data_IF_660826439932
#
_entry.id   IF_660826439932
#
_cell.length_a   1.000
_cell.length_b   1.000
_cell.length_c   1.000
_cell.angle_alpha   90.00
_cell.angle_beta   90.00
_cell.angle_gamma   90.00
#
_symmetry.space_group_name_H-M   'P 1'
#
loop_
_entity.id
_entity.type
_entity.pdbx_description
1 polymer ?
#
# COMPACT_ATOMS: atom_id res chain seq x y z
N UNK A 1 -13.09 -5.83 20.61
CA UNK A 1 -12.07 -5.04 20.77
C UNK A 1 -11.92 -3.48 19.99
N UNK A 2 -11.90 -2.29 20.69
CA UNK A 2 -11.88 -1.15 19.76
C UNK A 2 -10.87 -1.52 19.38
N UNK A 3 -10.56 -0.96 17.86
CA UNK A 3 -9.39 -0.68 17.17
C UNK A 3 -8.30 0.22 17.88
N UNK A 4 -7.04 -0.25 18.13
CA UNK A 4 -5.76 0.82 18.48
C UNK A 4 -5.28 1.74 18.03
N UNK A 5 -5.78 3.09 18.47
CA UNK A 5 -5.51 4.10 17.98
C UNK A 5 -3.85 4.44 16.97
N UNK A 6 -3.15 3.41 18.30
CA UNK A 6 -1.92 3.71 17.59
C UNK A 6 -1.12 3.26 16.53
N UNK A 7 0.00 3.91 15.83
CA UNK A 7 0.38 3.55 14.81
C UNK A 7 1.04 2.43 15.02
N UNK A 8 0.73 1.00 14.02
CA UNK A 8 1.58 -0.17 14.24
C UNK A 8 2.93 -0.13 13.43
N UNK A 9 3.89 -0.65 14.13
CA UNK A 9 5.21 -1.19 13.14
C UNK A 9 5.35 -2.31 13.25
N UNK A 10 6.23 -3.22 12.59
CA UNK A 10 6.87 -4.15 12.14
C UNK A 10 8.56 -4.27 12.76
N UNK A 11 8.78 -4.91 13.81
CA UNK A 11 10.30 -5.23 14.02
C UNK A 11 10.38 -6.33 13.94
N UNK A 12 11.23 -6.55 12.69
CA UNK A 12 12.18 -7.85 12.37
C UNK A 12 13.53 -7.96 12.98
N UNK A 13 13.85 -8.52 13.85
CA UNK A 13 15.17 -9.06 14.46
C UNK A 13 15.61 -10.02 14.61
N UNK A 14 16.71 -10.53 14.65
CA UNK A 14 16.47 -12.32 15.18
C UNK A 14 17.28 -12.08 16.56
N UNK A 15 17.49 -11.18 17.33
CA UNK A 15 17.97 -10.58 18.79
C UNK A 15 17.14 -10.81 19.71
N UNK A 16 16.56 -11.63 20.41
CA UNK A 16 15.37 -11.11 21.14
C UNK A 16 15.73 -9.58 22.09
N UNK A 17 17.09 -9.54 22.22
CA UNK A 17 17.78 -8.40 23.57
C UNK A 17 17.24 -7.19 22.34
N UNK A 18 16.90 -7.15 21.22
CA UNK A 18 17.77 -5.69 20.31
C UNK A 18 15.91 -5.35 20.12
N UNK A 19 15.06 -6.62 19.67
CA UNK A 19 13.63 -5.95 19.95
C UNK A 19 12.79 -5.77 21.16
N UNK A 20 13.27 -6.42 22.26
CA UNK A 20 12.77 -5.89 23.36
C UNK A 20 13.27 -4.53 23.44
N UNK A 21 14.53 -4.13 23.62
CA UNK A 21 15.25 -3.07 24.02
C UNK A 21 14.51 -1.53 23.00
N UNK A 22 13.92 -2.01 21.20
CA UNK A 22 13.45 -1.38 20.47
C UNK A 22 12.22 -0.92 21.27
N UNK A 23 11.44 -2.33 21.06
CA UNK A 23 10.02 -1.88 22.00
C UNK A 23 9.65 -1.17 23.12
N UNK A 24 10.78 -1.29 24.27
CA UNK A 24 11.06 -0.10 25.62
C UNK A 24 11.02 0.77 25.00
N UNK A 25 11.31 1.20 24.51
CA UNK A 25 12.35 2.63 23.61
C UNK A 25 10.97 3.40 22.66
N UNK A 26 9.82 2.42 22.54
CA UNK A 26 8.90 3.02 21.33
C UNK A 26 7.05 3.00 22.17
N UNK A 27 7.28 2.23 23.32
CA UNK A 27 6.21 1.62 24.35
C UNK A 27 5.54 2.82 24.59
N UNK A 28 4.19 2.54 24.23
CA UNK A 28 2.99 3.72 24.57
C UNK A 28 2.90 5.08 23.11
N UNK A 29 3.27 4.82 22.53
CA UNK A 29 3.30 5.88 21.35
C UNK A 29 2.86 4.80 19.98
N UNK A 30 3.74 3.49 20.15
CA UNK A 30 3.42 2.48 18.74
C UNK A 30 2.92 1.52 18.93
N UNK A 31 2.27 0.87 18.58
CA UNK A 31 2.15 -0.72 18.58
C UNK A 31 3.02 -1.39 17.57
N UNK A 32 3.20 -2.33 18.50
CA UNK A 32 4.69 -3.14 17.88
C UNK A 32 4.03 -4.81 17.97
N UNK A 33 4.65 -5.38 16.30
CA UNK A 33 4.66 -6.57 15.87
C UNK A 33 5.99 -7.05 15.75
N UNK A 34 6.19 -8.43 16.42
CA UNK A 34 8.07 -8.84 16.16
C UNK A 34 7.85 -9.87 15.88
N UNK A 35 8.81 -10.00 14.36
CA UNK A 35 9.10 -11.29 13.89
C UNK A 35 10.78 -11.78 14.26
N UNK A 36 11.85 -12.98 14.62
CA UNK A 36 12.74 -13.39 14.51
C UNK A 36 13.41 -13.10 13.33
N UNK A 37 13.19 -13.38 11.81
CA UNK A 37 13.44 -13.48 10.96
C UNK A 37 12.62 -13.12 9.54
N UNK A 38 13.64 -12.32 8.37
CA UNK A 38 12.75 -12.12 7.19
C UNK A 38 11.50 -12.76 6.65
N UNK A 39 11.88 -13.84 6.59
CA UNK A 39 10.86 -14.99 5.91
C UNK A 39 9.11 -14.74 7.01
N UNK A 40 9.20 -14.94 8.26
CA UNK A 40 8.50 -14.83 9.51
C UNK A 40 7.73 -13.13 9.32
N UNK A 41 8.79 -12.28 9.17
CA UNK A 41 8.27 -10.82 8.69
C UNK A 41 7.69 -10.66 7.37
N UNK A 42 7.72 -11.32 6.32
CA UNK A 42 7.22 -11.01 5.21
C UNK A 42 5.94 -11.82 5.40
N UNK A 43 5.62 -12.58 5.95
CA UNK A 43 4.49 -13.11 6.82
C UNK A 43 3.63 -12.37 6.82
N UNK A 44 3.59 -11.45 8.02
CA UNK A 44 3.31 -10.60 9.10
C UNK A 44 3.23 -9.73 7.94
N UNK A 45 3.28 -8.79 7.22
CA UNK A 45 3.47 -8.19 6.22
C UNK A 45 2.32 -8.38 5.36
N UNK A 46 2.10 -9.63 4.84
CA UNK A 46 0.60 -10.38 4.25
C UNK A 46 -0.31 -10.16 5.00
N UNK A 47 -0.02 -10.51 6.03
CA UNK A 47 -1.79 -10.72 6.81
C UNK A 47 -1.76 -9.72 7.30
N UNK A 48 -1.18 -8.72 8.01
CA UNK A 48 -1.74 -7.29 8.87
C UNK A 48 -1.43 -6.05 7.79
N UNK A 49 -2.76 -5.67 7.47
CA UNK A 49 -2.61 -4.81 6.70
C UNK A 49 -2.45 -3.36 7.48
N UNK A 50 -2.75 -3.00 9.09
CA UNK A 50 -2.20 -2.47 9.31
C UNK A 50 -1.28 -1.31 9.93
N UNK A 51 0.28 -2.89 9.62
CA UNK A 51 1.56 -2.48 9.89
C UNK A 51 1.77 -0.98 8.71
N UNK A 52 2.33 0.27 9.47
CA UNK A 52 2.83 1.11 8.41
C UNK A 52 4.15 1.40 8.25
N UNK A 53 5.29 1.12 8.86
CA UNK A 53 6.25 0.84 9.09
C UNK A 53 6.70 -0.17 9.96
N UNK A 54 8.35 -0.38 8.34
CA UNK A 54 9.20 -1.53 8.57
C UNK A 54 10.32 -1.08 9.69
N UNK A 55 10.70 -2.16 10.52
CA UNK A 55 12.20 -2.09 11.15
C UNK A 55 12.67 -3.31 10.56
N UNK A 56 14.09 -3.83 9.94
CA UNK A 56 14.41 -4.71 10.00
C UNK A 56 15.81 -4.40 10.51
N UNK A 57 16.61 -5.34 10.58
CA UNK A 57 17.93 -6.36 11.13
C UNK A 57 18.49 -6.57 9.56
N UNK A 58 20.17 -5.94 9.31
CA UNK A 58 20.45 -6.56 8.03
C UNK A 58 20.39 -7.65 8.05
N UNK A 59 21.11 -8.75 9.49
CA UNK A 59 21.80 -9.98 9.30
C UNK A 59 20.70 -10.85 9.89
N UNK A 60 20.09 -11.60 9.26
CA UNK A 60 19.14 -12.46 10.15
C UNK A 60 19.16 -14.36 9.29
N UNK A 61 18.99 -15.23 10.27
CA UNK A 61 18.51 -16.24 9.32
C UNK A 61 17.31 -16.33 8.19
N UNK A 62 17.25 -17.49 7.49
CA UNK A 62 16.58 -17.71 6.78
C UNK A 62 16.35 -16.53 5.00
N UNK A 63 15.57 -15.62 5.63
CA UNK A 63 15.62 -13.97 5.03
C UNK A 63 16.57 -13.44 5.63
N UNK A 64 17.42 -12.97 4.79
CA UNK A 64 18.35 -11.49 5.33
C UNK A 64 17.32 -9.84 5.41
N UNK A 65 18.06 -8.70 5.94
CA UNK A 65 17.12 -7.85 5.71
C UNK A 65 17.27 -6.98 4.06
N UNK A 66 18.15 -7.40 3.47
CA UNK A 66 18.33 -6.83 2.34
C UNK A 66 17.23 -7.84 1.16
N UNK A 67 16.91 -9.43 1.33
CA UNK A 67 16.32 -10.33 0.63
C UNK A 67 14.74 -9.76 1.26
N UNK A 68 14.08 -9.41 2.41
CA UNK A 68 13.07 -8.78 2.71
C UNK A 68 12.50 -7.80 2.18
N UNK A 69 13.74 -6.75 2.07
CA UNK A 69 13.89 -5.29 2.15
C UNK A 69 13.17 -5.38 -0.23
N UNK A 70 14.43 -6.27 -0.52
CA UNK A 70 13.96 -6.65 -2.27
C UNK A 70 12.58 -6.89 -2.15
N UNK A 71 12.07 -8.17 -1.91
CA UNK A 71 11.05 -8.46 -1.39
C UNK A 71 9.56 -7.68 -1.15
N UNK A 72 9.70 -6.78 -0.54
CA UNK A 72 8.95 -5.38 -0.15
C UNK A 72 8.77 -4.63 -1.57
N UNK A 73 9.94 -4.31 -2.12
CA UNK A 73 10.00 -3.56 -3.17
C UNK A 73 9.59 -3.95 -4.45
N UNK A 74 9.33 -5.32 -4.75
CA UNK A 74 9.08 -5.88 -5.57
C UNK A 74 7.70 -6.53 -5.62
N UNK A 75 6.79 -6.24 -4.53
CA UNK A 75 5.24 -6.81 -4.10
C UNK A 75 4.56 -5.80 -4.94
N UNK A 76 3.36 -7.19 -5.55
CA UNK A 76 2.69 -6.45 -6.63
C UNK A 76 1.91 -5.47 -5.43
N UNK A 77 1.86 -5.82 -4.16
CA UNK A 77 0.78 -5.12 -3.31
C UNK A 77 1.60 -3.48 -3.08
N UNK A 78 0.92 -2.70 -3.49
CA UNK A 78 1.02 -1.29 -3.62
C UNK A 78 1.39 -0.74 -1.71
N UNK A 79 0.45 -1.27 -0.67
CA UNK A 79 1.06 -0.58 0.49
C UNK A 79 2.21 -1.16 0.85
N UNK A 80 2.12 -2.82 0.55
CA UNK A 80 3.62 -3.04 0.73
C UNK A 80 4.91 -2.79 -0.01
N UNK A 81 5.21 -2.46 -1.10
CA UNK A 81 5.51 -2.01 -2.02
C UNK A 81 6.52 -0.93 -1.51
N UNK A 82 5.15 0.40 -0.62
CA UNK A 82 5.36 1.58 -1.06
C UNK A 82 5.59 1.86 0.38
N UNK A 83 6.00 1.07 1.17
CA UNK A 83 5.86 1.32 3.07
C UNK A 83 7.32 1.78 3.29
N UNK A 84 7.46 2.41 4.64
CA UNK A 84 8.47 2.73 5.51
C UNK A 84 9.34 1.89 5.73
N UNK A 85 10.35 1.64 4.97
CA UNK A 85 11.34 0.88 5.65
C UNK A 85 12.72 1.22 6.41
N UNK A 86 13.40 1.02 7.32
CA UNK A 86 13.97 1.26 8.43
C UNK A 86 14.81 0.08 8.60
N UNK A 87 16.83 0.28 7.87
CA UNK A 87 17.43 -0.94 7.80
C UNK A 87 18.13 -0.22 9.70
N UNK A 88 18.33 -1.51 10.16
CA UNK A 88 18.86 -1.31 11.33
C UNK A 88 20.34 -2.16 10.94
N UNK A 89 21.64 -1.36 11.39
CA UNK A 89 22.88 -2.50 11.86
C UNK A 89 23.45 -2.00 13.36
N UNK A 90 24.56 -2.87 13.22
CA UNK A 90 25.45 -3.05 13.93
C UNK A 90 26.59 -2.12 14.40
N UNK A 91 27.06 -1.98 13.17
CA UNK A 91 27.97 -1.67 12.59
C UNK A 91 27.42 -0.05 12.00
N UNK A 92 28.12 0.93 12.51
CA UNK A 92 28.18 2.25 11.21
C UNK A 92 29.09 2.11 9.59
N UNK A 93 29.21 1.05 9.44
CA UNK A 93 29.27 0.96 8.08
C UNK A 93 28.21 1.59 7.18
N UNK A 94 29.47 2.80 6.42
CA UNK A 94 28.98 3.58 5.15
C UNK A 94 28.29 2.38 3.83
N UNK A 95 29.14 1.42 3.40
CA UNK A 95 28.88 0.75 2.53
C UNK A 95 27.65 -0.22 2.56
N UNK A 96 27.18 -1.03 3.75
CA UNK A 96 25.73 -1.20 4.31
C UNK A 96 24.73 0.21 3.81
N UNK A 97 24.90 1.26 4.32
CA UNK A 97 23.78 2.20 4.47
C UNK A 97 23.62 2.67 3.10
N UNK A 98 24.77 2.46 2.23
CA UNK A 98 24.51 2.80 0.70
C UNK A 98 24.23 1.84 -0.19
N UNK A 99 24.16 0.64 0.10
CA UNK A 99 23.71 -0.46 -0.51
C UNK A 99 22.13 -0.60 0.03
N UNK A 100 21.94 -0.67 1.35
CA UNK A 100 20.24 -0.22 1.89
C UNK A 100 19.91 1.02 1.33
N UNK A 101 20.17 1.82 0.76
CA UNK A 101 19.29 2.93 0.14
C UNK A 101 19.31 2.26 -1.16
N UNK A 102 20.19 1.81 -2.00
CA UNK A 102 20.13 1.25 -3.04
C UNK A 102 19.05 0.79 -3.51
N UNK A 103 19.19 -0.24 -2.66
CA UNK A 103 18.14 -1.34 -2.20
C UNK A 103 16.63 -0.89 -2.13
N UNK A 104 16.79 0.47 -2.02
CA UNK A 104 15.17 1.49 -1.28
C UNK A 104 14.83 1.20 -0.49
N UNK A 105 15.38 1.36 1.06
CA UNK A 105 15.78 1.62 2.13
C UNK A 105 14.97 3.12 2.12
N UNK A 106 13.96 3.31 3.24
CA UNK A 106 13.78 4.54 3.61
C UNK A 106 14.50 5.72 4.08
N UNK A 107 15.16 4.63 5.19
CA UNK A 107 16.21 5.19 6.69
C UNK A 107 17.29 3.94 6.62
N UNK A 108 17.77 4.35 7.53
CA UNK A 108 19.34 3.78 8.20
C UNK A 108 19.57 3.85 9.37
N UNK A 109 19.68 2.68 10.38
CA UNK A 109 19.70 3.39 11.92
C UNK A 109 20.34 2.36 12.70
N UNK A 110 21.30 3.03 13.33
CA UNK A 110 22.57 2.04 14.29
C UNK A 110 21.72 1.73 15.76
N UNK A 111 22.05 0.30 15.77
CA UNK A 111 21.61 -0.54 17.03
C UNK A 111 21.72 0.40 18.58
N UNK A 112 22.66 1.35 18.21
CA UNK A 112 23.01 2.11 19.33
C UNK A 112 22.30 3.70 19.21
N UNK A 113 21.34 4.13 18.43
CA UNK A 113 20.29 5.22 18.42
C UNK A 113 19.57 5.70 19.58
N UNK A 114 19.34 6.81 19.88
CA UNK A 114 19.33 7.69 21.03
C UNK A 114 17.57 7.47 21.47
N UNK A 115 17.03 7.01 22.23
CA UNK A 115 15.66 7.24 21.62
C UNK A 115 14.96 8.10 21.34
N UNK A 116 15.36 9.43 21.47
CA UNK A 116 14.62 10.85 21.16
C UNK A 116 14.36 10.80 19.20
N UNK A 117 16.27 10.35 18.63
CA UNK A 117 15.99 9.73 17.41
C UNK A 117 15.21 8.92 16.80
N UNK A 118 15.15 7.72 17.20
CA UNK A 118 14.92 6.56 16.82
C UNK A 118 12.89 7.06 17.01
N UNK A 119 12.05 7.78 18.05
CA UNK A 119 10.95 8.24 17.95
C UNK A 119 11.00 9.32 16.82
N UNK A 120 11.92 10.13 16.58
CA UNK A 120 11.21 11.36 15.80
C UNK A 120 11.82 10.90 13.95
N UNK A 121 12.48 9.70 13.89
CA UNK A 121 12.52 9.17 12.74
C UNK A 121 10.40 8.16 12.71
N UNK A 122 10.53 7.39 13.22
CA UNK A 122 9.27 6.44 13.18
C UNK A 122 8.38 7.81 13.13
N UNK A 123 8.48 8.64 13.88
CA UNK A 123 7.01 9.55 13.71
C UNK A 123 6.81 10.06 12.47
N UNK A 124 7.83 10.91 11.84
CA UNK A 124 7.82 11.19 10.57
C UNK A 124 7.67 9.90 9.18
N UNK A 125 8.00 8.75 9.52
CA UNK A 125 7.52 8.03 8.49
C UNK A 125 6.28 7.50 8.69
N UNK A 126 5.98 7.24 9.89
CA UNK A 126 4.36 6.88 10.54
C UNK A 126 3.27 8.53 9.44
N UNK A 127 3.71 9.53 9.36
CA UNK A 127 3.32 10.67 9.04
C UNK A 127 3.19 10.26 7.90
N UNK A 128 4.60 10.05 6.68
CA UNK A 128 4.72 10.32 5.90
C UNK A 128 3.63 9.05 5.27
N UNK A 129 3.40 7.67 5.66
CA UNK A 129 2.46 6.35 5.20
C UNK A 129 0.96 6.91 5.44
N UNK A 130 0.46 7.59 6.52
CA UNK A 130 -0.84 8.24 6.93
C UNK A 130 -1.25 9.49 5.78
N UNK A 131 0.37 10.12 5.23
CA UNK A 131 -0.29 11.47 4.44
C UNK A 131 -0.98 10.88 3.09
N UNK A 132 0.01 9.72 2.51
CA UNK A 132 0.13 8.94 1.36
C UNK A 132 -1.24 7.92 1.31
N UNK A 133 -1.66 7.27 2.27
CA UNK A 133 -3.15 6.61 2.43
C UNK A 133 -4.06 7.51 2.37
N UNK A 134 -4.33 8.72 2.90
CA UNK A 134 -4.88 9.93 2.68
C UNK A 134 -5.47 10.51 1.24
N UNK A 135 -4.08 10.84 0.43
CA UNK A 135 -3.85 11.12 -0.76
C UNK A 135 -4.43 10.23 -1.70
N UNK A 136 -4.05 8.89 -1.56
CA UNK A 136 -4.74 7.64 -2.25
C UNK A 136 -6.24 7.64 -1.76
N UNK A 137 -6.93 7.28 -0.63
CA UNK A 137 -8.05 7.99 -0.87
C UNK A 137 -9.08 8.95 -1.03
N UNK A 138 -8.48 9.87 -1.43
CA UNK A 138 -9.09 11.11 -2.08
C UNK A 138 -8.71 11.05 -3.00
N UNK A 139 -7.25 10.74 -3.56
CA UNK A 139 -7.36 9.96 -5.45
C UNK A 139 -9.06 9.16 -5.58
N UNK A 140 -9.15 8.34 -5.18
CA UNK A 140 -9.52 7.39 -5.52
C UNK A 140 -11.41 7.73 -5.12
N UNK A 141 -11.78 8.81 -4.05
CA UNK A 141 -12.94 9.62 -3.93
C UNK A 141 -13.20 10.33 -5.51
N UNK A 142 -12.12 10.87 -6.00
CA UNK A 142 -12.18 11.81 -7.29
C UNK A 142 -12.26 10.54 -8.26
N UNK A 143 -12.01 9.56 -8.09
CA UNK A 143 -11.95 8.44 -9.32
C UNK A 143 -13.29 7.93 -9.50
N UNK A 144 -14.47 8.04 -8.44
CA UNK A 144 -15.37 6.91 -8.51
C UNK A 144 -16.83 8.48 -8.17
N UNK A 145 -17.32 8.63 -9.60
CA UNK A 145 -18.39 9.67 -9.46
C UNK A 145 -19.45 9.01 -8.41
N UNK A 146 -19.77 10.16 -7.18
CA UNK A 146 -20.43 9.68 -6.19
C UNK A 146 -21.94 9.31 -6.50
N UNK A 147 -22.49 9.70 -7.51
CA UNK A 147 -23.82 9.90 -7.69
C UNK A 147 -24.32 8.06 -8.80
N UNK A 148 -23.43 7.98 -9.33
CA UNK A 148 -23.00 6.34 -10.65
C UNK A 148 -22.47 5.28 -9.50
N UNK A 149 -21.78 5.43 -8.51
CA UNK A 149 -20.23 5.35 -8.32
C UNK A 149 -20.06 4.10 -9.46
N UNK A 150 -19.44 4.78 -10.66
CA UNK A 150 -19.15 4.13 -11.95
C UNK A 150 -17.57 5.26 -11.82
N UNK A 151 -16.53 4.55 -11.77
CA UNK A 151 -15.36 5.14 -12.45
C UNK A 151 -15.39 6.29 -13.36
N UNK A 152 -14.79 7.34 -12.99
CA UNK A 152 -14.53 8.69 -13.91
C UNK A 152 -14.09 8.59 -15.22
N UNK A 153 -14.41 9.16 -16.22
CA UNK A 153 -13.72 9.26 -17.29
C UNK A 153 -12.05 9.52 -17.50
N UNK A 154 -11.88 10.07 -16.28
CA UNK A 154 -9.77 10.69 -16.47
C UNK A 154 -9.58 9.07 -15.82
N UNK A 155 -10.30 8.74 -14.75
CA UNK A 155 -9.92 7.22 -14.45
C UNK A 155 -9.35 6.27 -15.76
N UNK A 156 -10.34 6.13 -16.01
CA UNK A 156 -10.50 5.02 -17.55
C UNK A 156 -9.45 5.25 -18.08
N UNK A 157 -9.06 6.79 -18.82
CA UNK A 157 -8.40 7.42 -19.60
C UNK A 157 -6.62 6.72 -18.64
N UNK A 158 -6.40 7.08 -17.47
CA UNK A 158 -5.30 6.24 -17.12
C UNK A 158 -5.23 5.35 -16.90
N UNK A 159 -6.11 4.17 -16.49
CA UNK A 159 -5.97 3.02 -16.25
C UNK A 159 -5.99 2.57 -17.59
N UNK A 160 -6.54 3.01 -18.56
CA UNK A 160 -6.19 2.40 -20.38
C UNK A 160 -4.98 2.84 -20.69
N UNK A 161 -4.03 3.73 -20.28
CA UNK A 161 -3.02 4.19 -20.56
C UNK A 161 -1.86 3.17 -19.63
N UNK A 162 -2.46 2.59 -18.43
CA UNK A 162 -1.34 1.61 -17.98
C UNK A 162 -1.54 0.45 -18.42
N UNK A 163 -2.87 -0.12 -18.46
CA UNK A 163 -3.07 -1.37 -19.53
C UNK A 163 -2.38 -1.66 -20.92
N UNK A 164 -2.47 -0.14 -21.38
CA UNK A 164 -1.46 -0.37 -22.84
C UNK A 164 -0.22 -0.30 -22.63
N UNK A 165 0.60 0.03 -22.06
CA UNK A 165 1.52 0.01 -21.82
C UNK A 165 2.48 -1.36 -21.58
N UNK A 166 1.40 -2.15 -20.01
CA UNK A 166 1.62 -3.40 -19.81
C UNK A 166 2.08 -4.60 -20.98
N UNK A 167 0.60 -4.12 -21.90
CA UNK A 167 0.26 -5.48 -23.14
C UNK A 167 1.00 -4.95 -24.00
N UNK A 168 1.97 -3.92 -24.34
CA UNK A 168 3.00 -4.07 -25.46
C UNK A 168 4.36 -4.07 -24.86
N UNK A 169 4.18 -4.20 -23.62
CA UNK A 169 5.84 -4.82 -23.05
C UNK A 169 5.60 -6.48 -23.08
N UNK A 170 4.50 -7.07 -22.74
CA UNK A 170 3.91 -8.47 -22.34
C UNK A 170 3.23 -8.90 -23.83
N UNK A 171 3.20 -8.31 -24.77
CA UNK A 171 3.10 -9.06 -26.24
C UNK A 171 1.40 -9.51 -25.87
N UNK A 172 0.34 -9.07 -25.02
CA UNK A 172 -0.74 -9.31 -24.70
C UNK A 172 -1.94 -7.98 -25.26
N UNK A 173 -3.26 -8.68 -25.36
CA UNK A 173 -4.23 -7.79 -26.31
C UNK A 173 -4.76 -7.71 -24.92
N UNK A 174 -5.68 -6.56 -25.15
CA UNK A 174 -6.86 -5.29 -24.62
C UNK A 174 -7.70 -5.24 -25.37
N UNK A 175 -8.56 -5.21 -24.73
CA UNK A 175 -10.25 -5.18 -25.27
C UNK A 175 -10.83 -4.08 -24.84
N UNK A 176 -11.43 -3.03 -25.68
CA UNK A 176 -12.05 -2.38 -25.00
C UNK A 176 -13.75 -2.17 -25.18
N UNK A 177 -14.44 -2.67 -24.59
CA UNK A 177 -16.32 -2.48 -25.03
C UNK A 177 -17.10 -0.94 -24.25
N UNK A 178 -17.82 -0.36 -25.45
CA UNK A 178 -18.25 0.54 -25.13
C UNK A 178 -19.87 0.11 -25.09
N UNK A 179 -20.46 0.22 -24.21
CA UNK A 179 -22.10 0.00 -23.96
C UNK A 179 -22.91 1.26 -23.74
N UNK A 180 -23.92 1.80 -24.93
CA UNK A 180 -24.81 2.53 -24.55
C UNK A 180 -26.15 2.34 -24.40
N UNK A 181 -27.05 2.89 -23.64
CA UNK A 181 -28.23 2.95 -23.27
C UNK A 181 -29.14 3.70 -24.44
N UNK A 182 -29.61 3.28 -25.35
CA UNK A 182 -30.14 3.68 -25.98
C UNK A 182 -31.70 4.63 -25.49
N UNK A 183 -31.66 6.23 -26.31
CA UNK A 183 -32.41 6.74 -26.27
C UNK A 183 -32.08 7.06 -24.42
N UNK A 184 -31.33 7.01 -23.66
CA UNK A 184 -31.55 7.12 -22.09
C UNK A 184 -31.40 9.11 -22.23
N UNK A 185 -31.56 9.75 -22.74
CA UNK A 185 -31.31 11.09 -22.53
C UNK A 185 -33.43 11.46 -22.53
N UNK A 186 -34.03 10.95 -23.71
CA UNK A 186 -35.38 10.98 -23.83
C UNK A 186 -35.91 10.58 -22.71
N UNK A 187 -35.28 8.89 -21.93
CA UNK A 187 -35.88 8.45 -20.83
C UNK A 187 -35.90 9.59 -19.80
N UNK A 188 -34.62 10.06 -19.45
CA UNK A 188 -34.26 11.36 -18.31
C UNK A 188 -35.59 12.28 -18.33
N UNK A 189 -35.73 13.09 -19.76
CA UNK A 189 -36.57 14.19 -20.12
C UNK A 189 -37.41 13.36 -19.70
N UNK A 190 -38.42 12.40 -19.98
CA UNK A 190 -39.50 11.80 -19.52
C UNK A 190 -39.89 11.72 -17.62
N UNK A 191 -39.29 10.91 -17.40
CA UNK A 191 -39.17 10.27 -16.50
C UNK A 191 -38.55 11.26 -14.88
N UNK A 192 -37.57 12.09 -15.75
CA UNK A 192 -36.72 12.98 -14.74
C UNK A 192 -35.43 12.29 -14.04
N UNK A 193 -34.60 13.03 -13.24
CA UNK A 193 -33.08 12.51 -13.18
C UNK A 193 -32.90 11.48 -11.92
N UNK A 194 -34.03 11.24 -11.09
CA UNK A 194 -33.76 10.40 -9.93
C UNK A 194 -33.75 9.03 -11.06
N UNK A 195 -34.76 8.70 -11.68
CA UNK A 195 -35.03 7.73 -12.37
C UNK A 195 -34.14 7.29 -13.43
N UNK A 196 -33.11 8.22 -13.98
CA UNK A 196 -32.41 7.75 -14.68
C UNK A 196 -31.09 7.30 -14.03
N UNK A 197 -30.79 8.33 -12.77
CA UNK A 197 -29.93 7.68 -11.88
C UNK A 197 -29.63 6.33 -11.54
N UNK A 198 -31.24 5.77 -10.92
CA UNK A 198 -31.46 4.72 -10.58
C UNK A 198 -31.31 3.65 -11.60
N UNK A 199 -31.41 4.30 -13.03
CA UNK A 199 -31.17 2.59 -13.71
C UNK A 199 -30.10 2.70 -14.35
N UNK A 200 -28.82 3.68 -14.25
CA UNK A 200 -27.71 3.66 -14.27
C UNK A 200 -26.53 2.78 -13.17
N UNK A 201 -27.65 2.46 -11.52
CA UNK A 201 -26.93 1.93 -10.79
C UNK A 201 -27.02 0.35 -11.11
N UNK A 202 -28.66 0.23 -11.23
CA UNK A 202 -28.93 -1.10 -11.50
C UNK A 202 -28.09 -1.75 -12.83
N UNK A 203 -27.53 -0.67 -13.93
CA UNK A 203 -26.93 -1.10 -14.94
C UNK A 203 -25.68 -1.63 -14.48
N UNK A 204 -24.93 -0.39 -13.63
CA UNK A 204 -23.73 -1.35 -13.36
C UNK A 204 -23.78 -1.85 -12.66
N UNK A 205 -24.54 -2.51 -11.57
CA UNK A 205 -24.77 -3.90 -10.54
C UNK A 205 -24.49 -4.92 -11.29
N UNK A 206 -25.41 -4.84 -12.68
CA UNK A 206 -25.66 -5.84 -13.72
C UNK A 206 -23.88 -6.24 -14.39
N UNK A 207 -24.06 -4.80 -14.92
CA UNK A 207 -22.35 -5.21 -15.04
C UNK A 207 -21.38 -5.84 -14.33
N UNK A 208 -21.07 -4.98 -13.88
CA UNK A 208 -20.09 -5.39 -12.43
C UNK A 208 -19.76 -6.98 -12.02
N UNK A 209 -21.59 -7.80 -12.49
CA UNK A 209 -21.73 -8.78 -11.90
C UNK A 209 -21.08 -9.83 -13.25
N UNK A 210 -20.63 -9.25 -14.23
CA UNK A 210 -20.23 -10.19 -15.61
C UNK A 210 -19.59 -9.86 -15.83
N UNK A 211 -18.41 -8.77 -15.56
CA UNK A 211 -16.76 -8.54 -15.71
C UNK A 211 -15.96 -9.44 -14.32
N UNK A 212 -14.70 -9.54 -14.74
CA UNK A 212 -13.94 -10.34 -14.57
C UNK A 212 -13.22 -9.01 -12.95
N UNK A 213 -12.77 -9.38 -11.98
CA UNK A 213 -12.21 -8.43 -11.01
C UNK A 213 -10.85 -7.39 -11.56
N UNK A 214 -10.33 -8.48 -12.44
CA UNK A 214 -8.81 -7.53 -13.17
C UNK A 214 -9.86 -6.27 -14.27
N UNK A 215 -10.71 -6.11 -14.65
CA UNK A 215 -11.61 -5.33 -15.93
C UNK A 215 -12.14 -4.02 -15.08
N UNK A 216 -11.82 -3.25 -15.86
CA UNK A 216 -12.25 -1.51 -15.15
C UNK A 216 -13.48 -1.53 -16.23
N UNK A 217 -14.60 -1.09 -14.86
CA UNK A 217 -15.82 -0.64 -15.80
C UNK A 217 -15.87 0.86 -15.24
N UNK A 218 -16.39 1.77 -16.39
CA UNK A 218 -16.72 3.47 -15.68
C UNK A 218 -17.05 3.88 -17.06
#
# INVERSE_FOLDING_TARGET
TPASTLPRILIVDDSRMVRATIVKLIRGRFEVREEGDGEAGWQTLMLDPSIQVLLSDLSMPKLDGYGLLQRVRESNIARIREMPVIMISGDEDESARNRAKECGATDFITKGIGTAELLARLDALVKLSQTRGELEAMAKQVMVDPESGLSTAEYLKQQGRQALALAQRHGSEISVIVVEIDRFDDLVAKLGHPVGDQLIRQFRAVLSKRVRLEDTVS
#
